data_IF_407850263171
#
_entry.id   IF_407850263171
#
_cell.length_a   1.000
_cell.length_b   1.000
_cell.length_c   1.000
_cell.angle_alpha   90.00
_cell.angle_beta   90.00
_cell.angle_gamma   90.00
#
_symmetry.space_group_name_H-M   'P 1'
#
loop_
_entity.id
_entity.type
_entity.pdbx_description
1 polymer ?
#
# COMPACT_ATOMS: atom_id res chain seq x y z
N UNK A 1 15.23 -13.05 -14.54
CA UNK A 1 13.78 -12.80 -14.48
C UNK A 1 13.19 -13.21 -12.90
N UNK A 2 13.70 -14.51 -12.21
CA UNK A 2 13.05 -13.95 -10.17
C UNK A 2 13.69 -12.90 -9.70
N UNK A 3 14.71 -11.96 -9.60
CA UNK A 3 15.23 -10.80 -9.24
C UNK A 3 14.74 -9.76 -9.62
N UNK A 4 14.11 -9.41 -10.81
CA UNK A 4 13.33 -8.76 -11.35
C UNK A 4 12.01 -8.80 -11.30
N UNK A 5 11.22 -9.79 -11.16
CA UNK A 5 10.02 -9.80 -10.01
C UNK A 5 10.42 -9.69 -8.88
N UNK A 6 11.64 -10.04 -8.12
CA UNK A 6 11.72 -9.74 -6.53
C UNK A 6 11.54 -8.15 -6.20
N UNK A 7 12.74 -7.84 -7.21
CA UNK A 7 12.60 -5.90 -7.39
C UNK A 7 10.73 -5.29 -7.84
N UNK A 8 10.26 -5.70 -8.34
CA UNK A 8 9.14 -5.31 -8.52
C UNK A 8 8.35 -5.48 -7.63
N UNK A 9 8.17 -7.04 -6.94
CA UNK A 9 7.53 -6.59 -5.58
C UNK A 9 7.86 -5.69 -4.64
N UNK A 10 9.01 -5.47 -4.63
CA UNK A 10 9.58 -4.63 -3.24
C UNK A 10 9.48 -2.82 -3.53
N UNK A 11 9.85 -2.38 -5.21
CA UNK A 11 9.05 -1.61 -5.54
C UNK A 11 7.55 -1.03 -5.56
N UNK A 12 6.54 -1.75 -5.79
CA UNK A 12 5.23 -1.72 -5.46
C UNK A 12 4.72 -1.83 -4.13
N UNK A 13 5.35 -2.66 -2.91
CA UNK A 13 5.34 -2.48 -1.46
C UNK A 13 5.66 -1.06 -0.87
N UNK A 14 6.68 -0.37 -1.65
CA UNK A 14 7.87 0.61 -1.53
C UNK A 14 6.47 2.00 -1.73
N UNK A 15 5.76 1.76 -2.73
CA UNK A 15 4.16 2.81 -3.66
C UNK A 15 3.23 2.26 -2.48
N UNK A 16 2.62 1.17 -2.05
CA UNK A 16 1.81 1.18 -1.48
C UNK A 16 2.04 1.67 0.00
N UNK A 17 3.55 2.14 0.40
CA UNK A 17 3.31 2.57 1.94
C UNK A 17 3.30 4.39 1.45
N UNK A 18 3.71 4.53 0.35
CA UNK A 18 4.04 5.81 -0.08
C UNK A 18 2.64 6.62 0.07
N UNK A 19 1.70 5.79 -0.69
CA UNK A 19 0.20 5.96 -1.36
C UNK A 19 -0.34 6.63 0.18
N UNK A 20 -0.37 5.36 1.30
CA UNK A 20 -0.63 4.86 2.74
C UNK A 20 -0.68 6.91 3.24
N UNK A 21 0.91 6.92 3.21
CA UNK A 21 1.65 8.13 4.17
C UNK A 21 0.80 9.56 3.59
N UNK A 22 0.49 9.32 2.45
CA UNK A 22 -0.64 10.56 1.48
C UNK A 22 -1.82 10.29 1.86
N UNK A 23 -2.36 9.51 1.71
CA UNK A 23 -3.97 9.39 2.48
C UNK A 23 -3.75 9.81 4.11
N UNK A 24 -3.01 9.08 4.70
CA UNK A 24 -2.99 9.59 6.28
C UNK A 24 -2.92 11.00 6.27
N UNK A 25 -1.63 12.00 5.62
CA UNK A 25 -1.67 13.12 5.48
C UNK A 25 -2.86 13.90 4.93
N UNK A 26 -3.78 13.76 4.42
CA UNK A 26 -4.96 13.92 3.56
C UNK A 26 -6.21 14.01 4.93
N UNK A 27 -5.97 12.70 5.49
CA UNK A 27 -7.30 12.47 6.82
C UNK A 27 -6.95 12.91 8.26
N UNK A 28 -5.67 13.15 8.46
CA UNK A 28 -5.61 14.20 9.41
C UNK A 28 -5.27 15.49 9.55
N UNK A 29 -5.21 16.15 7.87
CA UNK A 29 -4.94 17.82 7.80
C UNK A 29 -6.92 18.25 7.40
N UNK A 30 -7.00 19.13 8.47
CA UNK A 30 -7.91 20.11 8.63
C UNK A 30 -8.50 20.63 7.76
N UNK A 31 -7.92 20.80 6.68
CA UNK A 31 -8.59 21.62 5.26
C UNK A 31 -9.11 20.57 4.49
N UNK A 32 -7.88 19.45 4.85
CA UNK A 32 -8.29 18.43 3.39
C UNK A 32 -9.52 17.44 4.17
N UNK A 33 -9.55 17.41 5.56
CA UNK A 33 -10.76 16.67 6.24
C UNK A 33 -12.31 17.38 5.90
N UNK A 34 -12.15 18.66 5.12
CA UNK A 34 -13.26 18.95 5.12
C UNK A 34 -13.95 19.04 3.28
N UNK A 35 -13.19 18.92 2.81
CA UNK A 35 -12.81 18.05 1.24
C UNK A 35 -13.19 16.56 0.80
N UNK A 36 -12.36 16.10 1.71
CA UNK A 36 -12.68 14.51 2.01
C UNK A 36 -13.21 13.73 2.69
N UNK A 37 -13.85 12.60 2.58
CA UNK A 37 -14.71 11.87 3.76
C UNK A 37 -14.54 10.98 4.52
N UNK A 38 -14.16 11.47 5.43
CA UNK A 38 -12.67 10.59 6.71
C UNK A 38 -13.30 9.23 6.12
N UNK A 39 -14.55 8.68 6.40
CA UNK A 39 -14.61 7.20 6.06
C UNK A 39 -14.21 6.29 4.79
N UNK A 40 -14.28 7.51 3.57
CA UNK A 40 -13.58 7.49 2.32
C UNK A 40 -11.90 6.96 2.51
N UNK A 41 -11.33 7.81 3.19
CA UNK A 41 -9.75 7.66 3.31
C UNK A 41 -9.75 6.66 4.32
N UNK A 42 -10.05 6.66 5.24
CA UNK A 42 -10.05 5.42 6.00
C UNK A 42 -10.15 4.21 5.39
N UNK A 43 -11.26 4.16 4.62
CA UNK A 43 -11.27 2.49 3.60
C UNK A 43 -10.27 2.40 2.81
N UNK A 44 -9.59 3.61 2.56
CA UNK A 44 -8.67 3.49 1.29
C UNK A 44 -7.47 3.27 1.89
N UNK A 45 -6.91 3.86 2.95
CA UNK A 45 -5.62 3.59 3.94
C UNK A 45 -5.79 2.19 4.18
N UNK A 46 -6.89 1.45 5.05
CA UNK A 46 -6.98 0.14 5.08
C UNK A 46 -6.65 -0.97 3.78
N UNK A 47 -7.11 -0.09 2.63
CA UNK A 47 -6.99 -0.70 1.23
C UNK A 47 -5.79 -1.24 1.02
N UNK A 48 -5.20 -0.01 1.35
CA UNK A 48 -3.45 0.17 1.09
C UNK A 48 -2.93 -1.19 2.05
N UNK A 49 -3.15 -1.04 3.42
CA UNK A 49 -2.28 -2.06 3.94
C UNK A 49 -3.10 -3.50 4.11
N UNK A 50 -4.14 -3.59 3.18
CA UNK A 50 -4.57 -5.22 2.65
C UNK A 50 -3.43 -5.38 1.48
N UNK A 51 -3.11 -4.51 0.21
CA UNK A 51 -2.01 -4.79 -0.83
C UNK A 51 -0.71 -5.00 -0.55
N UNK A 52 -0.39 -3.82 0.72
CA UNK A 52 0.96 -4.03 0.89
C UNK A 52 0.96 -5.86 1.52
N UNK A 53 -0.10 -6.05 2.36
CA UNK A 53 0.23 -7.65 2.95
C UNK A 53 0.05 -8.63 1.83
N UNK A 54 -0.82 -8.14 0.77
CA UNK A 54 -0.80 -9.30 -0.05
C UNK A 54 0.40 -9.71 -1.12
N UNK A 55 0.96 -8.15 -1.08
CA UNK A 55 2.31 -8.50 -1.82
C UNK A 55 3.73 -9.08 -1.37
N UNK A 56 3.36 -8.82 -0.19
CA UNK A 56 4.50 -9.48 0.85
C UNK A 56 4.23 -11.24 0.49
N UNK A 57 2.94 -11.59 0.38
CA UNK A 57 2.51 -12.95 0.49
C UNK A 57 2.72 -13.64 -0.91
N UNK A 58 2.49 -12.95 -1.79
CA UNK A 58 2.66 -13.14 -2.93
C UNK A 58 4.52 -13.09 -3.51
N UNK A 59 5.13 -12.48 -3.10
CA UNK A 59 6.54 -12.51 -3.20
C UNK A 59 7.20 -13.49 -1.95
N UNK A 60 6.55 -14.14 -0.88
CA UNK A 60 7.08 -15.24 0.13
C UNK A 60 6.73 -16.00 -0.67
N UNK A 61 5.51 -16.59 -1.51
CA UNK A 61 4.93 -17.66 -2.31
C UNK A 61 6.17 -17.66 -3.62
N UNK A 62 6.24 -16.74 -3.93
CA UNK A 62 7.22 -17.00 -5.46
C UNK A 62 8.12 -17.35 -5.29
N UNK A 63 9.03 -16.94 -3.79
CA UNK A 63 10.30 -17.28 -3.83
C UNK A 63 10.03 -18.81 -3.08
N UNK A 64 9.30 -19.16 -2.26
CA UNK A 64 9.43 -20.85 -1.68
C UNK A 64 8.35 -21.95 -2.90
N UNK A 65 9.10 -21.15 -4.24
CA UNK A 65 8.41 -22.28 -5.36
C UNK A 65 9.79 -23.22 -5.45
N UNK A 66 9.99 -24.17 -5.64
CA UNK A 66 10.49 -25.30 -6.21
C UNK A 66 11.24 -25.06 -7.25
#
# INVERSE_FOLDING_TARGET
MAEEVVRDFDANMVKAEEIKVFLRRLYYDPEFSTLFNRPVLTMLITATDYLHSNLNVLKVKYLSKP
#
